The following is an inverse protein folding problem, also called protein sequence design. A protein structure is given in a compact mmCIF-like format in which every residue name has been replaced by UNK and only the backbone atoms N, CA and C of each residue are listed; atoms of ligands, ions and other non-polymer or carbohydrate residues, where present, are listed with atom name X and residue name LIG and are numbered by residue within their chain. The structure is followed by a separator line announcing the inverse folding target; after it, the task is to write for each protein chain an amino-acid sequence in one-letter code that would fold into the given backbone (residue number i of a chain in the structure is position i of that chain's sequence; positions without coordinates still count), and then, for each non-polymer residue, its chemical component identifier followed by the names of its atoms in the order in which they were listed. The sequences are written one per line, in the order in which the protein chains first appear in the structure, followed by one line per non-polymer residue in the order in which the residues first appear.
data_IF_956404474543
#
_entry.id   IF_956404474543
#
_cell.length_a   1.000
_cell.length_b   1.000
_cell.length_c   1.000
_cell.angle_alpha   90.00
_cell.angle_beta   90.00
_cell.angle_gamma   90.00
#
_symmetry.space_group_name_H-M   'P 1'
#
loop_
_entity.id
_entity.type
_entity.pdbx_description
1 polymer ?
#
# COMPACT_ATOMS: atom_id res chain seq x y z
N UNK A 1 7.01 36.63 15.05
CA UNK A 1 5.97 36.00 13.56
C UNK A 1 6.74 34.07 13.62
N UNK A 2 7.50 33.65 14.58
CA UNK A 2 7.65 31.95 15.13
C UNK A 2 6.56 31.71 15.78
N UNK A 3 5.70 32.36 16.76
CA UNK A 3 4.48 31.95 17.51
C UNK A 3 3.65 31.20 16.95
N UNK A 4 3.39 32.15 15.53
CA UNK A 4 2.27 31.50 15.17
C UNK A 4 1.78 29.58 13.75
N UNK A 5 3.28 29.31 14.09
CA UNK A 5 2.88 28.05 13.90
C UNK A 5 2.78 27.16 14.45
N UNK A 6 1.97 26.91 13.99
CA UNK A 6 0.69 25.30 15.00
C UNK A 6 1.78 24.05 14.69
N UNK A 7 2.14 23.61 14.85
CA UNK A 7 3.34 22.17 14.59
C UNK A 7 1.95 20.93 15.17
N UNK A 8 1.23 19.86 14.51
CA UNK A 8 0.47 19.16 15.08
C UNK A 8 1.17 17.93 14.51
N UNK A 9 1.55 16.92 15.19
CA UNK A 9 2.26 15.72 14.98
C UNK A 9 1.14 14.39 14.79
N UNK A 10 1.67 13.21 14.82
CA UNK A 10 0.34 11.98 14.79
C UNK A 10 0.80 11.76 16.32
N UNK A 11 2.23 11.91 16.95
CA UNK A 11 1.87 11.83 18.51
C UNK A 11 1.04 12.62 19.13
N UNK A 12 0.87 13.88 18.64
CA UNK A 12 -0.42 14.68 19.15
C UNK A 12 -1.39 14.09 19.40
N UNK A 13 -1.82 13.74 18.19
CA UNK A 13 -3.06 13.21 17.62
C UNK A 13 -3.81 12.46 18.27
N UNK A 14 -2.72 11.16 18.70
CA UNK A 14 -2.79 9.62 19.83
C UNK A 14 -3.00 10.22 20.95
N UNK A 15 -2.30 11.36 22.05
CA UNK A 15 -2.28 11.69 23.06
C UNK A 15 -3.52 12.72 22.83
N UNK A 16 -4.07 13.51 22.51
CA UNK A 16 -5.52 13.59 22.12
C UNK A 16 -6.51 12.96 22.52
N UNK A 17 -6.37 12.01 21.46
CA UNK A 17 -7.66 10.31 21.56
C UNK A 17 -7.53 10.07 22.77
N UNK A 18 -6.02 9.74 23.26
CA UNK A 18 -6.22 8.96 24.63
C UNK A 18 -6.08 10.13 25.75
N UNK A 19 -6.52 11.26 25.49
CA UNK A 19 -6.55 11.92 27.45
C UNK A 19 -7.33 13.10 27.11
N UNK A 20 -7.95 13.22 25.99
CA UNK A 20 -9.39 14.27 26.25
C UNK A 20 -10.52 12.96 26.38
N UNK A 21 -10.93 12.82 27.64
CA UNK A 21 -11.91 12.20 28.22
C UNK A 21 -13.39 12.66 27.28
N UNK A 22 -14.01 12.58 27.47
CA UNK A 22 -15.81 12.94 26.83
C UNK A 22 -16.32 12.78 25.64
N UNK A 23 -17.42 12.84 25.63
CA UNK A 23 -18.07 12.74 24.48
C UNK A 23 -17.71 13.97 23.39
N UNK A 24 -17.11 14.82 24.13
CA UNK A 24 -16.83 16.12 22.62
C UNK A 24 -15.59 16.06 22.30
N UNK A 25 -14.90 14.61 22.37
CA UNK A 25 -13.62 14.91 21.67
C UNK A 25 -13.70 14.09 19.81
N UNK A 26 -13.16 15.34 19.35
CA UNK A 26 -13.51 15.26 17.70
C UNK A 26 -12.55 14.38 17.19
N UNK A 27 -11.49 13.96 17.88
CA UNK A 27 -10.46 12.88 17.35
C UNK A 27 -10.92 11.36 17.58
N UNK A 28 -11.44 11.49 18.52
CA UNK A 28 -12.23 9.89 18.75
C UNK A 28 -12.88 8.83 17.38
N UNK A 29 -13.46 9.90 16.60
CA UNK A 29 -13.68 9.30 15.32
C UNK A 29 -12.82 9.02 14.21
N UNK A 30 -11.39 9.81 14.55
CA UNK A 30 -10.32 9.36 13.72
C UNK A 30 -10.03 8.02 13.96
N UNK A 31 -10.04 7.16 12.19
CA UNK A 31 -9.29 5.86 12.91
C UNK A 31 -7.82 5.80 13.20
N UNK A 32 -7.89 4.95 13.78
CA UNK A 32 -6.59 4.56 14.58
C UNK A 32 -5.58 3.87 13.23
N UNK A 33 -4.56 4.78 13.12
CA UNK A 33 -3.04 4.59 12.49
C UNK A 33 -2.34 3.70 13.00
N UNK A 34 -1.79 2.53 12.20
CA UNK A 34 -0.72 1.72 12.54
C UNK A 34 0.15 1.57 11.12
N UNK A 35 1.43 1.57 11.72
CA UNK A 35 2.49 1.73 10.62
C UNK A 35 3.30 0.47 10.75
N UNK A 36 3.37 -0.53 9.52
CA UNK A 36 3.89 -1.82 9.30
C UNK A 36 5.18 -1.92 8.75
N UNK A 37 6.16 -2.24 9.17
CA UNK A 37 7.46 -1.95 7.90
C UNK A 37 7.78 -3.32 7.97
N UNK A 38 8.13 -3.97 6.49
CA UNK A 38 8.68 -5.10 6.40
C UNK A 38 10.05 -5.01 5.82
N UNK A 39 10.92 -5.83 6.27
CA UNK A 39 11.75 -6.05 5.52
C UNK A 39 11.86 -7.45 4.21
N UNK A 40 11.97 -6.86 3.19
CA UNK A 40 12.21 -7.42 2.21
C UNK A 40 13.26 -8.40 2.18
N UNK A 41 13.29 -9.97 1.86
CA UNK A 41 14.08 -10.63 1.93
C UNK A 41 15.41 -10.75 1.17
N UNK A 42 16.85 -10.87 1.11
CA UNK A 42 17.77 -10.69 0.18
C UNK A 42 17.33 -11.40 -0.76
N UNK A 43 17.19 -12.37 -1.45
CA UNK A 43 16.68 -13.35 -2.75
C UNK A 43 16.03 -11.55 -3.92
N UNK A 44 15.33 -10.70 -2.71
CA UNK A 44 14.18 -10.07 -3.27
C UNK A 44 14.67 -9.39 -3.69
N UNK A 45 16.05 -8.48 -3.01
CA UNK A 45 16.41 -7.05 -2.71
C UNK A 45 17.73 -7.22 -3.52
N UNK A 46 17.91 -8.13 -4.07
CA UNK A 46 19.84 -7.98 -5.18
C UNK A 46 19.24 -7.39 -6.25
N UNK A 47 18.01 -7.50 -7.01
CA UNK A 47 17.98 -6.97 -8.02
C UNK A 47 17.56 -5.12 -8.32
N UNK A 48 17.33 -4.85 -6.97
CA UNK A 48 16.78 -3.67 -6.97
C UNK A 48 17.93 -2.58 -5.93
N UNK A 49 19.06 -3.16 -5.35
CA UNK A 49 20.03 -2.11 -5.21
C UNK A 49 20.76 -1.29 -5.60
N UNK A 50 20.86 0.34 -5.43
CA UNK A 50 21.62 1.56 -5.96
C UNK A 50 21.96 1.97 -5.07
N UNK A 51 23.00 2.58 -5.63
CA UNK A 51 24.39 3.74 -4.45
C UNK A 51 24.88 3.30 -4.25
N UNK A 52 25.71 3.92 -3.69
CA UNK A 52 27.24 3.72 -3.09
C UNK A 52 26.79 2.85 -1.82
N UNK A 53 25.70 2.71 -0.98
CA UNK A 53 25.66 1.31 0.29
C UNK A 53 24.75 0.38 -0.56
N UNK A 54 24.04 0.11 -1.47
CA UNK A 54 23.42 -1.16 -2.11
C UNK A 54 22.15 -0.66 -1.57
N UNK A 55 21.49 0.54 -1.00
CA UNK A 55 20.26 0.75 -0.82
C UNK A 55 19.15 0.04 -1.56
N UNK A 56 18.09 -0.78 -0.71
CA UNK A 56 17.07 -1.29 -1.56
C UNK A 56 16.16 0.18 -2.65
N UNK A 57 16.05 0.23 -3.56
CA UNK A 57 15.05 1.48 -4.39
C UNK A 57 13.98 0.62 -4.56
N UNK A 58 12.56 1.12 -3.93
CA UNK A 58 11.17 0.55 -4.37
C UNK A 58 11.28 1.38 -5.74
N UNK A 59 11.36 2.36 -6.25
CA UNK A 59 11.27 3.09 -7.40
C UNK A 59 11.89 2.08 -8.91
N UNK A 60 12.92 1.49 -8.23
CA UNK A 60 13.75 0.87 -9.28
C UNK A 60 12.92 -0.56 -8.80
N UNK A 61 12.88 -1.13 -7.95
CA UNK A 61 12.25 -2.84 -7.66
C UNK A 61 10.84 -2.68 -8.40
N UNK A 62 9.73 -1.84 -8.57
CA UNK A 62 8.48 -1.38 -9.04
C UNK A 62 8.38 -0.87 -10.15
N UNK A 63 9.89 -0.78 -11.29
CA UNK A 63 9.82 -0.03 -12.35
C UNK A 63 9.08 -1.14 -13.49
N UNK A 64 8.52 -0.15 -14.45
CA UNK A 64 7.98 -0.82 -15.56
C UNK A 64 8.13 -0.51 -16.84
N UNK A 65 7.89 -0.86 -17.84
CA UNK A 65 7.68 -0.34 -19.25
C UNK A 65 6.71 -0.67 -20.02
N UNK A 66 6.11 -0.04 -21.22
CA UNK A 66 4.77 -0.56 -22.14
C UNK A 66 4.04 0.30 -21.28
N UNK A 67 2.67 0.15 -22.21
CA UNK A 67 1.65 0.95 -21.48
C UNK A 67 0.04 -0.12 -21.67
N UNK A 68 -0.47 0.36 -20.69
CA UNK A 68 -2.23 -0.32 -20.43
C UNK A 68 -2.07 -1.82 -20.61
N UNK A 69 -2.13 -2.73 -21.04
CA UNK A 69 -2.46 -4.14 -21.27
C UNK A 69 -0.89 -5.07 -21.50
N UNK A 70 0.02 -4.18 -22.27
CA UNK A 70 1.13 -4.38 -22.29
C UNK A 70 2.12 -3.80 -21.23
N UNK A 71 2.12 -3.31 -20.42
CA UNK A 71 2.51 -3.16 -19.42
C UNK A 71 3.33 -4.05 -18.09
N UNK A 72 4.54 -4.18 -17.94
CA UNK A 72 5.43 -5.25 -17.50
C UNK A 72 6.20 -5.03 -16.58
N UNK A 73 6.41 -5.40 -15.41
CA UNK A 73 7.64 -5.03 -14.65
C UNK A 73 9.19 -5.50 -15.17
N UNK A 74 10.00 -4.47 -14.65
CA UNK A 74 11.21 -5.00 -15.37
C UNK A 74 11.69 -6.47 -14.46
N UNK A 75 11.18 -6.67 -13.30
CA UNK A 75 11.45 -7.35 -12.35
C UNK A 75 10.34 -7.92 -12.23
N UNK A 76 9.78 -8.67 -13.11
CA UNK A 76 8.16 -9.65 -12.85
C UNK A 76 8.51 -10.09 -11.70
N UNK A 77 9.41 -11.26 -12.19
CA UNK A 77 9.45 -12.50 -10.92
C UNK A 77 10.17 -12.38 -9.49
N UNK A 78 10.42 -10.85 -9.12
CA UNK A 78 10.32 -10.54 -8.25
C UNK A 78 9.46 -9.89 -7.56
N UNK A 79 8.79 -9.55 -8.00
CA UNK A 79 7.66 -8.62 -7.99
C UNK A 79 6.40 -9.70 -7.68
N UNK A 80 6.27 -10.99 -8.40
CA UNK A 80 5.88 -11.88 -8.03
C UNK A 80 6.11 -12.84 -6.50
N UNK A 81 7.46 -12.84 -6.42
CA UNK A 81 7.61 -13.49 -5.32
C UNK A 81 7.02 -12.20 -3.98
N UNK A 82 7.61 -11.29 -4.36
CA UNK A 82 6.92 -10.16 -3.14
C UNK A 82 5.40 -10.38 -2.88
N UNK A 83 4.82 -10.52 -4.04
CA UNK A 83 3.11 -10.52 -4.08
C UNK A 83 2.55 -11.76 -3.00
N UNK A 84 3.89 -13.21 -3.40
CA UNK A 84 3.75 -14.47 -2.50
C UNK A 84 4.09 -14.13 -0.99
N UNK A 85 4.75 -13.53 -1.16
CA UNK A 85 5.37 -13.14 0.20
C UNK A 85 4.24 -12.43 1.55
N UNK A 86 3.47 -11.51 0.71
CA UNK A 86 2.21 -10.86 1.63
C UNK A 86 1.27 -11.59 1.53
N UNK A 87 1.01 -12.44 0.58
CA UNK A 87 -0.15 -13.54 1.01
C UNK A 87 0.32 -14.82 1.55
N UNK A 88 1.58 -14.83 2.12
CA UNK A 88 2.04 -15.93 2.89
C UNK A 88 2.24 -17.11 2.17
N UNK A 89 2.24 -16.90 0.61
CA UNK A 89 2.89 -18.38 0.15
C UNK A 89 4.16 -18.28 -0.20
N UNK A 90 4.96 -17.45 0.10
CA UNK A 90 6.21 -17.53 0.47
C UNK A 90 7.47 -17.36 1.90
N UNK A 91 7.78 -18.07 2.00
CA UNK A 91 8.25 -18.03 3.40
C UNK A 91 9.78 -18.27 3.16
N UNK A 92 10.72 -16.86 3.43
CA UNK A 92 11.58 -16.98 3.53
C UNK A 92 12.50 -18.35 4.43
N UNK A 93 13.47 -19.14 4.04
CA UNK A 93 13.86 -20.30 4.81
C UNK A 93 14.92 -19.81 5.62
N UNK A 94 15.28 -18.46 6.18
CA UNK A 94 16.38 -18.11 6.96
C UNK A 94 15.94 -18.98 8.37
N UNK A 95 17.00 -19.43 8.58
CA UNK A 95 16.95 -19.92 10.15
C UNK A 95 16.80 -18.95 11.35
N UNK A 96 17.25 -18.06 10.96
CA UNK A 96 16.83 -16.45 12.02
C UNK A 96 15.50 -16.47 12.08
N UNK A 97 14.61 -16.14 10.98
CA UNK A 97 13.41 -15.77 10.94
C UNK A 97 12.25 -17.60 11.09
N UNK A 98 13.07 -18.69 11.60
CA UNK A 98 12.28 -19.90 12.09
C UNK A 98 12.34 -19.84 13.24
N UNK A 99 13.16 -19.02 14.54
CA UNK A 99 13.84 -18.30 15.18
C UNK A 99 13.10 -17.90 16.85
N UNK A 100 12.36 -16.67 15.55
CA UNK A 100 11.26 -15.58 15.76
C UNK A 100 9.89 -16.43 16.15
N UNK A 101 9.78 -16.75 17.24
CA UNK A 101 8.04 -17.10 17.32
C UNK A 101 7.25 -16.91 16.43
N UNK A 102 5.80 -17.03 16.17
CA UNK A 102 4.56 -16.49 15.31
C UNK A 102 4.30 -14.97 15.38
N UNK A 103 4.44 -15.21 17.06
CA UNK A 103 3.84 -13.93 17.72
C UNK A 103 4.75 -12.57 17.50
N UNK A 104 5.73 -13.18 17.49
CA UNK A 104 7.03 -11.76 17.17
C UNK A 104 7.34 -11.15 15.62
N UNK A 105 6.51 -12.13 14.63
CA UNK A 105 6.51 -11.75 13.31
C UNK A 105 5.39 -10.38 12.99
N UNK A 106 5.83 -9.81 12.24
CA UNK A 106 4.52 -8.46 12.09
C UNK A 106 3.83 -9.43 10.74
N UNK A 107 2.54 -8.91 10.79
CA UNK A 107 1.59 -9.87 10.18
C UNK A 107 1.67 -9.43 9.05
N UNK A 108 1.48 -10.52 8.24
CA UNK A 108 1.18 -10.30 6.37
C UNK A 108 0.12 -9.91 6.01
N UNK A 109 0.10 -8.82 5.53
CA UNK A 109 -0.97 -8.51 5.08
C UNK A 109 -2.15 -9.00 4.72
N UNK A 110 -2.19 -10.44 3.45
CA UNK A 110 -3.39 -10.91 3.23
C UNK A 110 -2.75 -13.02 3.72
N UNK A 111 -2.60 -12.98 4.75
CA UNK A 111 -2.59 -14.00 5.42
C UNK A 111 -2.51 -13.95 7.09
N UNK A 112 -2.46 -13.29 7.29
CA UNK A 112 -2.76 -13.13 8.95
C UNK A 112 -4.07 -12.77 9.49
N UNK A 113 -4.77 -13.21 9.90
CA UNK A 113 -6.54 -13.11 10.26
C UNK A 113 -6.06 -11.80 11.29
N UNK A 114 -5.44 -11.31 11.63
CA UNK A 114 -5.39 -9.55 12.13
C UNK A 114 -5.27 -9.05 11.13
N UNK A 115 -4.97 -8.95 10.35
CA UNK A 115 -5.07 -7.91 9.02
C UNK A 115 -6.06 -8.26 7.80
N UNK A 116 -6.07 -9.46 7.62
CA UNK A 116 -6.39 -10.26 6.43
C UNK A 116 -8.22 -9.73 6.47
N UNK A 117 -9.00 -10.00 7.25
CA UNK A 117 -10.09 -9.05 7.68
C UNK A 117 -10.59 -7.70 7.50
N UNK A 118 -9.59 -6.85 7.99
CA UNK A 118 -9.28 -5.40 7.91
C UNK A 118 -8.82 -5.05 6.40
N UNK A 119 -8.36 -5.30 5.41
CA UNK A 119 -7.71 -5.24 4.33
C UNK A 119 -8.60 -5.67 2.90
N UNK A 120 -10.24 -5.44 3.35
CA UNK A 120 -10.73 -5.61 2.30
C UNK A 120 -10.44 -4.33 1.09
N UNK A 121 -10.61 -3.41 1.74
CA UNK A 121 -9.80 -2.01 0.55
C UNK A 121 -8.74 -1.45 0.91
N UNK A 122 -8.07 -1.27 0.03
CA UNK A 122 -6.95 -1.00 -0.62
C UNK A 122 -6.56 -0.64 -0.99
N UNK A 123 -5.42 0.75 -0.85
CA UNK A 123 -4.48 1.67 -1.58
C UNK A 123 -3.09 1.35 -1.73
N UNK A 124 -2.65 1.12 -3.22
CA UNK A 124 -1.45 0.38 -3.42
C UNK A 124 -0.66 2.04 -4.16
N UNK A 125 0.11 2.27 -3.86
CA UNK A 125 0.91 3.33 -3.93
C UNK A 125 2.16 3.49 -4.61
N UNK A 126 2.24 3.25 -5.89
CA UNK A 126 3.13 2.82 -6.90
C UNK A 126 4.23 3.88 -7.51
N UNK A 127 5.27 3.53 -8.17
CA UNK A 127 6.46 4.64 -8.74
C UNK A 127 5.29 5.67 -9.69
N UNK A 128 4.90 4.89 -10.70
CA UNK A 128 4.25 5.42 -11.80
C UNK A 128 3.22 5.24 -12.47
N UNK A 129 2.61 5.49 -13.89
CA UNK A 129 1.84 4.61 -14.59
C UNK A 129 1.95 3.25 -15.00
N UNK A 130 3.05 2.95 -15.27
CA UNK A 130 3.16 2.41 -15.95
C UNK A 130 2.96 0.93 -15.33
N UNK A 131 3.94 0.94 -13.73
CA UNK A 131 3.52 0.46 -12.96
C UNK A 131 2.40 -0.03 -12.21
N UNK A 132 1.33 0.84 -12.78
CA UNK A 132 0.35 0.76 -11.85
C UNK A 132 -0.73 -0.49 -13.42
N UNK A 133 -0.19 -0.32 -14.24
CA UNK A 133 -0.34 -1.19 -15.33
C UNK A 133 0.10 -2.82 -15.17
N UNK A 134 1.33 -2.33 -14.96
CA UNK A 134 1.86 -4.02 -14.92
C UNK A 134 1.24 -4.60 -13.58
N UNK A 135 1.29 -3.71 -12.46
CA UNK A 135 0.87 -4.55 -10.95
C UNK A 135 -1.03 -5.31 -11.94
N UNK A 136 -1.44 -4.67 -12.24
CA UNK A 136 -2.58 -4.50 -12.99
C UNK A 136 -2.72 -5.67 -13.91
N UNK A 137 -2.07 -5.96 -14.63
CA UNK A 137 -1.65 -7.14 -15.06
C UNK A 137 -1.45 -8.00 -14.72
N UNK A 138 -0.61 -7.79 -13.69
CA UNK A 138 0.34 -9.24 -13.05
C UNK A 138 -1.14 -9.69 -12.07
N UNK A 139 -1.50 -9.00 -11.05
CA UNK A 139 -2.74 -9.52 -10.52
C UNK A 139 -3.79 -10.43 -11.48
N UNK A 140 -4.00 -10.27 -12.60
CA UNK A 140 -5.32 -10.85 -13.27
C UNK A 140 -4.12 -12.48 -13.99
N UNK A 141 -3.07 -12.32 -13.64
CA UNK A 141 -2.59 -13.49 -14.26
C UNK A 141 -2.86 -14.88 -13.20
N UNK A 142 -2.82 -16.45 -14.14
CA UNK A 142 -3.29 -17.58 -13.24
C UNK A 142 -3.13 -17.68 -12.10
N UNK A 143 -1.10 -18.15 -11.63
CA UNK A 143 -0.85 -17.44 -10.33
C UNK A 143 -1.00 -17.14 -9.26
N UNK A 144 -2.12 -15.29 -9.51
CA UNK A 144 -2.53 -14.71 -8.68
C UNK A 144 -3.94 -14.92 -8.16
N UNK A 145 -4.40 -15.95 -8.54
CA UNK A 145 -5.89 -16.63 -8.14
C UNK A 145 -6.28 -15.82 -7.07
N UNK A 146 -5.66 -15.69 -6.14
CA UNK A 146 -6.08 -14.88 -4.91
C UNK A 146 -6.35 -13.63 -4.95
N UNK A 147 -5.81 -12.62 -5.83
CA UNK A 147 -6.13 -11.35 -6.11
C UNK A 147 -7.44 -11.63 -6.95
N UNK A 148 -8.10 -12.55 -7.65
CA UNK A 148 -9.28 -12.42 -8.49
C UNK A 148 -10.27 -12.04 -7.37
N UNK A 149 -10.32 -12.12 -5.97
CA UNK A 149 -11.28 -11.81 -5.23
C UNK A 149 -11.55 -10.02 -5.11
N UNK A 150 -10.66 -9.50 -5.72
CA UNK A 150 -10.44 -8.06 -5.52
C UNK A 150 -10.73 -7.81 -6.24
N UNK A 151 -11.95 -6.67 -6.90
CA UNK A 151 -11.59 -5.57 -8.04
C UNK A 151 -10.62 -4.58 -8.27
N UNK A 152 -9.62 -4.96 -8.92
CA UNK A 152 -8.83 -4.05 -9.40
C UNK A 152 -9.21 -2.92 -9.78
N UNK A 153 -8.82 -1.42 -9.47
CA UNK A 153 -8.95 -0.22 -10.41
C UNK A 153 -7.58 0.36 -10.42
N UNK A 154 -7.65 0.82 -11.55
CA UNK A 154 -6.46 1.63 -12.25
C UNK A 154 -6.69 3.21 -12.25
N UNK A 155 -6.00 4.17 -11.05
CA UNK A 155 -6.20 5.10 -10.74
C UNK A 155 -4.84 5.66 -11.41
N UNK A 156 -4.41 6.16 -12.44
CA UNK A 156 -3.48 6.56 -12.87
C UNK A 156 -3.58 6.97 -14.94
N UNK A 157 -2.95 7.73 -14.76
CA UNK A 157 -2.71 7.99 -15.90
C UNK A 157 -3.74 9.25 -16.52
N UNK A 158 -3.86 9.67 -17.69
CA UNK A 158 -4.84 10.53 -18.00
C UNK A 158 -6.07 10.12 -18.49
N UNK A 159 -6.55 8.87 -18.80
CA UNK A 159 -7.11 7.94 -18.35
C UNK A 159 -8.40 8.28 -17.37
N UNK A 160 -7.84 8.33 -15.98
CA UNK A 160 -8.07 8.26 -15.23
C UNK A 160 -8.94 9.63 -14.69
N UNK A 161 -9.08 10.34 -15.46
CA UNK A 161 -9.78 11.72 -15.29
C UNK A 161 -8.76 12.25 -14.40
N UNK A 162 -9.38 13.50 -13.81
CA UNK A 162 -8.95 14.12 -13.08
C UNK A 162 -9.73 14.53 -11.14
N UNK A 163 -9.48 14.76 -10.28
CA UNK A 163 -9.96 15.41 -9.21
C UNK A 163 -11.20 14.06 -8.74
N UNK A 164 -12.50 14.31 -8.86
CA UNK A 164 -13.75 13.96 -8.20
C UNK A 164 -13.83 12.44 -10.13
N UNK A 165 -13.65 12.70 -10.79
CA UNK A 165 -13.40 11.48 -12.02
C UNK A 165 -12.84 11.00 -11.78
N UNK A 166 -11.92 10.74 -11.01
CA UNK A 166 -10.61 10.05 -10.59
C UNK A 166 -11.42 9.30 -9.36
N UNK A 167 -11.67 9.84 -8.58
CA UNK A 167 -12.64 9.32 -7.46
C UNK A 167 -13.70 8.17 -7.91
N UNK A 168 -14.62 8.46 -8.51
CA UNK A 168 -15.82 7.89 -8.75
C UNK A 168 -16.03 6.36 -9.35
N UNK A 169 -14.63 5.86 -10.17
CA UNK A 169 -14.41 4.85 -10.83
C UNK A 169 -14.14 3.89 -9.10
N UNK A 170 -13.36 4.80 -8.17
CA UNK A 170 -12.84 3.83 -7.18
C UNK A 170 -14.09 3.70 -6.02
N UNK A 171 -14.92 4.82 -6.10
CA UNK A 171 -16.31 4.98 -5.36
C UNK A 171 -17.36 3.41 -5.70
N UNK A 172 -17.07 3.98 -7.21
CA UNK A 172 -18.61 2.74 -8.02
C UNK A 172 -18.17 1.18 -7.62
N UNK A 173 -16.21 1.07 -7.77
CA UNK A 173 -15.66 -0.18 -7.37
C UNK A 173 -16.05 -0.51 -5.81
N UNK A 174 -16.73 -0.47 -5.14
CA UNK A 174 -16.77 -0.38 -3.15
C UNK A 174 -18.27 -0.06 -3.22
N UNK A 175 -19.46 -0.19 -4.08
CA UNK A 175 -21.02 -0.07 -4.05
C UNK A 175 -21.43 -0.42 -2.31
N UNK A 176 -21.06 -1.78 -1.84
CA UNK A 176 -21.14 -2.29 -0.85
C UNK A 176 -19.87 -2.60 -0.11
N UNK A 177 -18.80 -1.90 0.43
CA UNK A 177 -17.80 -2.00 1.34
C UNK A 177 -17.83 -3.38 1.97
N UNK A 178 -18.71 -3.59 2.59
CA UNK A 178 -18.45 -4.94 3.76
C UNK A 178 -18.85 -6.35 3.28
N UNK A 179 -19.39 -5.99 1.30
CA UNK A 179 -19.44 -7.09 0.65
C UNK A 179 -18.55 -7.15 -0.34
N UNK A 180 -17.60 -5.79 -0.68
CA UNK A 180 -16.82 -5.85 -1.84
C UNK A 180 -15.22 -5.98 -1.41
N UNK A 181 -14.51 -6.27 -2.27
CA UNK A 181 -13.14 -6.31 -2.13
C UNK A 181 -12.68 -5.49 -3.39
N UNK A 182 -11.24 -4.37 -2.53
CA UNK A 182 -10.95 -3.51 -4.04
C UNK A 182 -9.62 -3.28 -3.53
N UNK A 183 -8.69 -3.54 -4.80
CA UNK A 183 -7.33 -2.96 -5.04
C UNK A 183 -7.05 -1.78 -5.46
N UNK A 184 -7.10 -0.37 -5.35
CA UNK A 184 -6.75 0.86 -5.49
C UNK A 184 -5.40 0.73 -5.97
N UNK A 185 -5.18 1.21 -7.66
CA UNK A 185 -3.61 1.43 -8.17
C UNK A 185 -3.53 2.56 -8.62
N UNK A 186 -2.49 4.02 -8.02
CA UNK A 186 -2.42 4.73 -7.91
C UNK A 186 -1.06 5.34 -7.93
N UNK A 187 -0.17 6.22 -8.33
CA UNK A 187 0.84 6.90 -8.26
C UNK A 187 1.27 8.58 -8.11
N UNK A 188 -0.44 8.96 -7.74
CA UNK A 188 0.10 10.38 -7.21
C UNK A 188 -1.32 10.65 -7.35
N UNK A 189 -2.34 9.96 -7.90
CA UNK A 189 -3.87 10.48 -8.06
C UNK A 189 -4.18 9.88 -6.68
N UNK A 190 -5.30 10.53 -6.00
CA UNK A 190 -6.59 10.62 -4.60
C UNK A 190 -5.16 10.35 -3.25
N UNK A 191 -3.99 10.71 -3.56
CA UNK A 191 -2.97 10.43 -2.58
C UNK A 191 -2.79 11.62 -1.56
N UNK A 192 -3.59 12.67 -2.05
CA UNK A 192 -4.09 14.36 -1.21
C UNK A 192 -5.08 15.05 -1.63
N UNK A 193 -5.91 15.18 -0.49
CA UNK A 193 -7.16 15.95 -0.72
C UNK A 193 -7.97 15.26 -0.69
N UNK A 194 -8.11 14.26 -0.61
CA UNK A 194 -9.25 13.16 -0.81
C UNK A 194 -9.86 12.07 0.78
N UNK A 195 -10.54 12.15 0.38
CA UNK A 195 -11.04 11.04 1.65
C UNK A 195 -11.89 9.60 0.90
N UNK A 196 -11.84 8.43 1.36
CA UNK A 196 -12.03 7.23 0.96
C UNK A 196 -12.57 6.57 2.16
N UNK A 197 -13.32 6.59 2.95
CA UNK A 197 -13.72 6.13 3.88
C UNK A 197 -13.71 4.48 4.13
N UNK A 198 -13.95 3.45 3.26
CA UNK A 198 -13.66 2.13 3.07
C UNK A 198 -12.11 1.88 3.11
N UNK A 199 -10.88 2.78 2.29
CA UNK A 199 -9.74 2.37 2.68
C UNK A 199 -9.53 2.35 4.06
N UNK A 200 -8.69 0.49 4.43
CA UNK A 200 -8.20 0.38 5.59
C UNK A 200 -6.65 0.16 5.44
N UNK A 201 -6.07 0.19 4.15
CA UNK A 201 -4.63 -0.02 4.08
C UNK A 201 -4.33 0.70 2.68
N UNK A 202 -2.54 1.13 2.83
CA UNK A 202 -2.19 2.06 2.64
C UNK A 202 -0.78 1.39 2.01
N UNK A 203 -0.62 0.88 0.98
CA UNK A 203 1.02 -0.03 0.54
C UNK A 203 1.76 1.23 0.11
N UNK A 204 3.18 2.03 0.67
CA UNK A 204 3.69 2.12 -0.02
C UNK A 204 4.65 1.57 -0.66
N UNK A 205 4.58 1.83 -2.28
CA UNK A 205 5.68 0.82 -3.19
C UNK A 205 5.96 1.61 -3.95
N UNK A 206 6.65 2.85 -3.11
CA UNK A 206 7.63 3.75 -3.81
C UNK A 206 8.48 4.23 -2.64
N UNK A 207 10.01 5.10 -3.11
CA UNK A 207 10.39 5.78 -2.32
C UNK A 207 9.85 7.08 -2.88
N UNK A 208 9.87 7.92 -1.38
CA UNK A 208 9.18 9.45 -0.95
C UNK A 208 10.12 10.44 -0.68
N UNK A 209 10.15 11.34 -1.61
CA UNK A 209 11.14 12.25 -1.02
C UNK A 209 10.54 13.22 0.08
N UNK A 210 9.15 13.56 0.36
CA UNK A 210 8.76 14.34 1.07
C UNK A 210 7.53 13.13 1.98
N UNK A 211 8.70 13.85 3.73
CA UNK A 211 7.17 13.06 4.29
C UNK A 211 5.46 13.43 4.50
N UNK A 212 5.30 14.67 3.77
CA UNK A 212 3.59 15.31 3.82
C UNK A 212 3.41 14.06 2.73
N UNK A 213 3.49 12.98 2.39
CA UNK A 213 3.21 12.32 0.96
C UNK A 213 2.59 10.84 2.07
N UNK A 214 2.84 10.57 3.31
CA UNK A 214 2.88 9.66 3.81
C UNK A 214 1.65 10.00 4.74
N UNK A 215 1.51 11.39 5.69
CA UNK A 215 0.51 11.61 6.18
C UNK A 215 -0.70 12.49 5.36
#
# INVERSE_FOLDING_TARGET
MEDQIFNWTYSDEQRAKAEWKGSGNPYLALPRMVMLTYRMPDEIQEVAKQGEYDEFDLNLFFSAEGKGEDARFKYENEVQKWLDLIRGGYLPSSIDDLKLGQDKRPPMPFSDTRLLNVLSHTLWFLPNVASCFAMANLLKQRQNRFYHDYKVVVCAGTGAGIGLDALYPVQASMADPLETKTITLSCGKLTTGVTVKPWTGIFMLRNLKSPETYF
#
